data_IF_491091940964
#
_entry.id   IF_491091940964
#
_cell.length_a   1.000
_cell.length_b   1.000
_cell.length_c   1.000
_cell.angle_alpha   90.00
_cell.angle_beta   90.00
_cell.angle_gamma   90.00
#
_symmetry.space_group_name_H-M   'P 1'
#
loop_
_entity.id
_entity.type
_entity.pdbx_description
1 polymer ?
#
# COMPACT_ATOMS: atom_id res chain seq x y z
N UNK A 1 -3.85 -1.37 12.61
CA UNK A 1 -3.94 -1.44 11.46
C UNK A 1 -5.34 -0.77 11.32
N UNK A 2 -5.73 0.32 9.90
CA UNK A 2 -6.91 0.42 9.70
C UNK A 2 -8.05 -0.21 9.15
N UNK A 3 -7.72 -0.97 8.34
CA UNK A 3 -7.96 -1.82 6.88
C UNK A 3 -7.78 -3.31 7.21
N UNK A 4 -7.25 -3.90 8.80
CA UNK A 4 -7.25 -4.92 9.06
C UNK A 4 -8.19 -5.97 8.92
N UNK A 5 -7.88 -7.35 9.55
CA UNK A 5 -9.32 -8.44 9.63
C UNK A 5 -10.88 -7.92 10.27
N UNK A 6 -11.86 -7.90 9.16
CA UNK A 6 -12.79 -7.52 9.71
C UNK A 6 -13.46 -5.94 9.58
N UNK A 7 -12.76 -5.42 9.08
CA UNK A 7 -12.69 -4.32 8.51
C UNK A 7 -12.87 -4.10 6.95
N UNK A 8 -13.92 -5.38 5.95
CA UNK A 8 -14.03 -4.99 5.07
C UNK A 8 -15.18 -4.12 3.81
N UNK A 9 -14.77 -3.71 2.96
CA UNK A 9 -15.47 -2.66 2.49
C UNK A 9 -15.50 -1.70 3.03
N UNK A 10 -14.18 -0.98 3.92
CA UNK A 10 -14.25 0.10 4.79
C UNK A 10 -13.96 1.14 3.43
N UNK A 11 -14.36 2.07 3.52
CA UNK A 11 -13.56 3.35 2.96
C UNK A 11 -12.83 4.39 4.02
N UNK A 12 -11.43 4.61 3.59
CA UNK A 12 -10.50 5.37 4.52
C UNK A 12 -10.33 6.93 3.67
N UNK A 13 -10.17 8.19 4.85
CA UNK A 13 -10.39 9.29 3.80
C UNK A 13 -8.27 8.94 3.67
N UNK A 14 -8.40 9.29 2.33
CA UNK A 14 -6.55 9.78 1.71
C UNK A 14 -6.04 10.34 2.56
N UNK A 15 -4.79 10.36 3.68
CA UNK A 15 -3.90 11.22 3.88
C UNK A 15 -2.68 10.82 3.43
N UNK A 16 -1.81 12.13 3.85
CA UNK A 16 -0.32 12.49 3.50
C UNK A 16 -0.67 12.94 2.12
N UNK A 17 0.98 12.42 1.35
CA UNK A 17 0.99 13.29 -0.38
C UNK A 17 0.86 12.77 -1.01
N UNK A 18 -0.07 13.16 -2.19
CA UNK A 18 -0.43 12.34 -3.23
C UNK A 18 1.05 12.20 -4.81
N UNK A 19 1.05 11.35 -5.10
CA UNK A 19 1.35 10.35 -6.01
C UNK A 19 1.47 11.80 -6.98
N UNK A 20 0.59 12.51 -7.64
CA UNK A 20 0.23 13.80 -8.88
C UNK A 20 0.86 15.00 -7.73
N UNK A 21 1.62 14.69 -6.57
CA UNK A 21 2.58 16.02 -5.82
C UNK A 21 4.22 15.36 -6.16
N UNK A 22 4.33 14.24 -6.35
CA UNK A 22 5.31 13.81 -6.33
C UNK A 22 6.41 13.85 -7.57
N UNK A 23 7.66 14.18 -7.55
CA UNK A 23 8.83 14.51 -8.54
C UNK A 23 9.18 12.81 -8.97
N UNK A 24 9.39 12.69 -10.72
CA UNK A 24 10.06 11.63 -10.86
C UNK A 24 10.56 10.54 -10.34
N UNK A 25 11.70 10.90 -9.48
CA UNK A 25 12.54 10.06 -8.66
C UNK A 25 11.66 9.50 -7.06
N UNK A 26 11.07 10.17 -6.92
CA UNK A 26 9.94 10.50 -5.82
C UNK A 26 8.93 9.12 -6.26
N UNK A 27 8.30 9.37 -7.57
CA UNK A 27 7.55 8.58 -8.10
C UNK A 27 7.99 6.90 -8.25
N UNK A 28 9.47 7.36 -8.87
CA UNK A 28 10.14 5.81 -8.38
C UNK A 28 10.52 4.89 -7.19
N UNK A 29 10.54 5.86 -6.08
CA UNK A 29 10.66 4.97 -5.04
C UNK A 29 9.52 5.03 -4.02
N UNK A 30 8.53 5.59 -4.43
CA UNK A 30 6.97 4.91 -4.10
C UNK A 30 6.63 3.73 -4.80
N UNK A 31 7.05 3.94 -6.41
CA UNK A 31 6.83 2.66 -6.84
C UNK A 31 7.76 1.20 -5.71
N UNK A 32 9.14 1.38 -5.71
CA UNK A 32 9.82 0.27 -5.37
C UNK A 32 9.08 -0.02 -3.74
N UNK A 33 8.87 1.12 -3.01
CA UNK A 33 8.22 0.75 -2.00
C UNK A 33 6.82 -0.02 -2.08
N UNK A 34 5.70 0.10 -3.01
CA UNK A 34 4.81 -0.69 -3.32
C UNK A 34 5.73 -2.20 -4.09
N UNK A 35 6.48 -2.39 -4.61
CA UNK A 35 7.21 -3.50 -4.86
C UNK A 35 7.19 -4.45 -3.88
N UNK A 36 8.18 -4.01 -2.49
CA UNK A 36 8.08 -4.35 -1.88
C UNK A 36 7.18 -5.69 -0.83
N UNK A 37 5.48 -5.09 -1.35
CA UNK A 37 4.42 -6.07 -1.20
C UNK A 37 4.16 -6.75 -2.71
N UNK A 38 4.51 -6.46 -3.33
CA UNK A 38 4.13 -6.99 -4.70
C UNK A 38 4.56 -8.25 -4.97
N UNK A 39 6.31 -8.36 -4.56
CA UNK A 39 7.34 -9.36 -5.41
C UNK A 39 7.20 -10.88 -4.52
N UNK A 40 6.15 -10.64 -3.09
CA UNK A 40 5.47 -12.07 -3.19
C UNK A 40 4.88 -13.04 -3.92
N UNK A 41 4.26 -11.81 -4.80
CA UNK A 41 4.00 -13.12 -6.29
C UNK A 41 4.75 -13.12 -6.98
N UNK A 42 4.63 -14.47 -7.96
CA UNK A 42 5.31 -14.78 -8.91
C UNK A 42 6.09 -13.88 -10.12
N UNK A 43 6.61 -13.69 -10.79
CA UNK A 43 7.49 -12.67 -11.55
C UNK A 43 6.63 -11.46 -12.59
N UNK A 44 6.19 -12.58 -13.31
CA UNK A 44 5.04 -12.52 -14.11
C UNK A 44 4.31 -11.66 -13.66
N UNK A 45 3.17 -12.50 -12.36
CA UNK A 45 2.16 -11.62 -12.14
C UNK A 45 2.85 -10.31 -10.88
N UNK A 46 3.52 -10.85 -10.61
CA UNK A 46 4.02 -9.30 -9.85
C UNK A 46 4.44 -7.67 -10.90
N UNK A 47 5.05 -8.40 -12.32
CA UNK A 47 4.96 -7.23 -13.03
C UNK A 47 4.30 -6.65 -13.59
N UNK A 48 2.83 -7.66 -13.80
CA UNK A 48 1.79 -7.55 -14.58
C UNK A 48 1.12 -6.20 -13.74
N UNK A 49 0.97 -6.57 -12.07
CA UNK A 49 0.31 -5.97 -10.63
C UNK A 49 1.23 -4.70 -10.77
N UNK A 50 2.76 -4.63 -10.89
CA UNK A 50 3.44 -3.31 -10.80
C UNK A 50 2.67 -2.14 -11.70
N UNK A 51 2.82 -3.03 -13.19
CA UNK A 51 2.43 -1.95 -14.21
C UNK A 51 0.65 -1.31 -14.18
N UNK A 52 0.19 -2.00 -13.76
CA UNK A 52 -0.89 -1.69 -13.03
C UNK A 52 -1.73 -0.61 -12.52
N UNK A 53 -0.31 -0.71 -10.99
CA UNK A 53 -0.85 0.02 -10.07
C UNK A 53 0.53 1.13 -10.53
N UNK A 54 1.15 1.13 -11.76
CA UNK A 54 1.94 2.50 -11.59
C UNK A 54 1.39 3.16 -12.52
N UNK A 55 -0.11 2.97 -13.45
CA UNK A 55 -1.00 3.48 -14.10
C UNK A 55 -1.79 4.60 -13.32
N UNK A 56 -2.29 3.85 -12.31
CA UNK A 56 -2.30 4.88 -11.07
C UNK A 56 -1.73 5.94 -9.92
N UNK A 57 -0.74 5.95 -9.97
CA UNK A 57 0.01 5.65 -9.06
C UNK A 57 -0.40 7.31 -8.84
N UNK A 58 -0.31 8.39 -9.39
CA UNK A 58 -0.99 9.86 -9.11
C UNK A 58 -2.17 10.04 -8.47
N UNK A 59 -2.62 8.68 -8.25
CA UNK A 59 -4.02 8.81 -7.03
C UNK A 59 -3.96 7.43 -5.78
N UNK A 60 -2.76 7.47 -5.82
CA UNK A 60 -2.35 6.75 -4.50
C UNK A 60 -1.77 7.54 -3.45
N UNK A 61 -1.71 7.67 -2.35
CA UNK A 61 -1.23 8.73 -1.29
C UNK A 61 -0.35 7.88 -0.51
N UNK A 62 0.78 8.66 0.08
CA UNK A 62 1.68 8.02 1.02
C UNK A 62 1.21 9.16 2.05
N UNK A 63 1.34 8.55 3.61
CA UNK A 63 1.59 8.86 4.69
C UNK A 63 2.33 8.47 5.75
N UNK A 64 2.95 8.91 6.42
CA UNK A 64 4.24 8.74 7.22
C UNK A 64 3.50 8.99 8.77
N UNK A 65 3.70 8.25 9.64
CA UNK A 65 3.53 8.77 11.63
C UNK A 65 4.46 8.14 11.82
N UNK A 66 5.16 8.49 12.68
CA UNK A 66 6.08 8.50 13.92
C UNK A 66 7.47 8.93 13.38
N UNK A 67 9.07 8.37 14.20
CA UNK A 67 10.30 8.96 13.86
C UNK A 67 10.50 8.45 12.49
N UNK A 68 11.47 9.28 11.62
CA UNK A 68 12.31 9.02 10.44
C UNK A 68 13.77 8.50 10.94
N UNK A 69 14.19 8.72 12.27
CA UNK A 69 15.62 7.69 12.15
C UNK A 69 15.08 6.49 12.56
N UNK A 70 15.96 5.87 11.67
CA UNK A 70 16.35 4.08 11.50
C UNK A 70 16.45 3.21 12.76
N UNK A 71 15.52 2.15 12.61
CA UNK A 71 14.86 1.51 13.80
C UNK A 71 14.02 2.07 14.61
N UNK A 72 13.38 3.22 14.15
CA UNK A 72 12.23 3.50 15.18
C UNK A 72 10.87 3.04 14.50
N UNK A 73 9.81 2.71 15.67
CA UNK A 73 8.62 1.90 15.01
C UNK A 73 8.12 3.58 14.74
N UNK A 74 7.76 2.92 12.93
CA UNK A 74 7.15 4.44 12.29
C UNK A 74 5.91 3.58 11.56
N UNK A 75 4.55 3.75 11.68
CA UNK A 75 3.50 3.45 10.76
C UNK A 75 3.39 4.18 9.44
N UNK A 76 3.19 3.55 8.24
CA UNK A 76 3.01 4.04 7.12
C UNK A 76 1.79 3.15 6.15
N UNK A 77 0.76 4.41 5.76
CA UNK A 77 0.17 3.70 4.50
C UNK A 77 0.21 4.35 3.47
N UNK A 78 0.22 3.51 2.44
CA UNK A 78 0.14 3.38 1.02
C UNK A 78 -1.93 2.88 0.55
N UNK A 79 -2.25 4.04 -0.08
CA UNK A 79 -3.89 4.27 0.16
C UNK A 79 -3.83 4.87 -1.70
N UNK A 80 -4.37 4.17 -2.43
CA UNK A 80 -5.12 3.94 -3.55
C UNK A 80 -6.52 3.19 -4.04
N UNK A 81 -6.76 3.55 -5.16
CA UNK A 81 -7.79 2.97 -6.07
C UNK A 81 -7.61 1.68 -5.98
N UNK A 82 -6.65 0.63 -6.37
CA UNK A 82 -6.28 -0.03 -6.54
C UNK A 82 -5.34 -0.77 -5.23
N UNK A 83 -5.14 -0.44 -4.88
CA UNK A 83 -3.47 -0.46 -3.57
C UNK A 83 -4.18 -0.41 -2.04
N UNK A 84 -4.34 -0.83 -0.92
CA UNK A 84 -3.51 -0.46 0.52
C UNK A 84 -2.94 -1.17 0.75
N UNK A 85 -1.51 -0.31 1.15
CA UNK A 85 -0.79 -1.07 1.73
C UNK A 85 -0.32 -0.43 3.28
N UNK A 86 -0.52 -1.35 4.47
CA UNK A 86 -0.30 -0.57 6.04
C UNK A 86 1.27 -1.92 6.44
N UNK A 87 1.87 -0.65 6.84
CA UNK A 87 2.93 -1.08 7.89
C UNK A 87 2.89 -0.48 8.91
N UNK A 88 2.32 -1.59 10.29
CA UNK A 88 2.42 -0.82 11.51
C UNK A 88 2.65 -1.95 12.57
N UNK A 89 4.05 -1.41 12.88
CA UNK A 89 4.28 -2.09 14.23
C UNK A 89 3.86 -1.65 15.62
N UNK A 90 3.71 -2.73 16.10
CA UNK A 90 2.57 -2.93 17.08
C UNK A 90 3.75 -3.41 18.47
N UNK A 91 3.60 -2.30 19.93
CA UNK A 91 4.15 -2.87 20.92
C UNK A 91 6.03 -3.12 20.43
N UNK A 92 6.24 -2.09 19.97
CA UNK A 92 7.48 -1.92 19.56
C UNK A 92 8.26 -2.07 18.29
N UNK A 93 9.27 -2.08 17.98
CA UNK A 93 9.81 -1.92 16.67
C UNK A 93 10.28 -2.85 16.39
N UNK A 94 9.88 -4.32 17.13
CA UNK A 94 10.47 -5.35 16.55
C UNK A 94 9.06 -6.43 16.54
N UNK A 95 8.07 -6.21 16.03
CA UNK A 95 6.54 -6.86 16.00
C UNK A 95 6.07 -6.39 14.94
N UNK A 96 6.07 -6.61 14.08
CA UNK A 96 5.32 -5.70 12.60
C UNK A 96 3.80 -6.39 12.15
N UNK A 97 2.65 -5.60 12.02
CA UNK A 97 2.04 -5.78 11.58
C UNK A 97 1.95 -5.34 9.92
N UNK A 98 1.03 -6.33 8.72
CA UNK A 98 1.32 -5.68 7.73
C UNK A 98 0.10 -6.45 6.88
N UNK A 99 -0.19 -5.22 6.14
CA UNK A 99 -1.59 -5.65 4.83
C UNK A 99 -1.43 -5.01 4.02
N UNK A 100 -1.64 -6.24 2.44
CA UNK A 100 -2.05 -5.32 1.11
C UNK A 100 -3.43 -6.06 1.48
N UNK A 101 -3.89 -5.05 0.09
CA UNK A 101 -5.23 -5.27 -0.31
C UNK A 101 -5.45 -4.73 -1.27
N UNK A 102 -6.38 -5.19 -2.27
CA UNK A 102 -7.34 -4.44 -3.65
C UNK A 102 -8.31 -3.94 -3.62
N UNK A 103 -8.89 -2.51 -3.21
CA UNK A 103 -9.93 -2.73 -2.72
C UNK A 103 -10.90 -2.30 -4.28
N UNK A 104 -10.75 -2.41 -5.33
CA UNK A 104 -10.77 -2.44 -6.28
C UNK A 104 -11.57 -4.33 -6.79
N UNK A 105 -10.59 -4.98 -5.96
CA UNK A 105 -11.05 -6.46 -6.14
C UNK A 105 -10.64 -6.95 -4.87
N UNK A 106 -11.25 -6.62 -3.75
CA UNK A 106 -11.09 -7.14 -2.77
C UNK A 106 -11.13 -8.51 -2.27
N UNK A 107 -10.59 -9.57 -2.19
CA UNK A 107 -10.46 -10.96 -1.85
C UNK A 107 -11.35 -11.47 -3.14
N UNK A 108 -10.87 -11.31 -4.45
CA UNK A 108 -10.84 -11.23 -5.59
C UNK A 108 -12.52 -11.66 -5.97
N UNK A 109 -12.99 -10.53 -5.93
CA UNK A 109 -14.62 -10.49 -5.68
C UNK A 109 -15.40 -10.62 -7.39
N UNK A 110 -14.42 -10.07 -8.38
CA UNK A 110 -14.38 -10.29 -9.54
C UNK A 110 -13.85 -11.83 -10.36
N UNK A 111 -13.52 -12.84 -9.49
CA UNK A 111 -13.90 -14.40 -10.10
C UNK A 111 -15.11 -14.58 -8.88
N UNK A 112 -15.58 -14.11 -8.30
CA UNK A 112 -17.31 -14.84 -8.14
C UNK A 112 -18.10 -13.86 -9.10
N UNK A 113 -18.46 -13.05 -9.91
CA UNK A 113 -19.15 -12.16 -10.28
C UNK A 113 -19.57 -13.72 -11.39
N UNK A 114 -21.38 -13.52 -11.49
CA UNK A 114 -21.67 -14.41 -12.53
C UNK A 114 -20.95 -14.44 -14.46
#
# INVERSE_FOLDING_TARGET
LVLGPGQDGKTVAPEGIKGAALNEAQRATLLELIGAWVHILPEDAAASRLAALKAKLDDTYFAWYGPTTEGSAAYFRLQGPALVIEYAPQGGANHIHTIIRDPGNDYGRELTKP
#
